data_IF_902477550285
#
_entry.id   IF_902477550285
#
_cell.length_a   1.000
_cell.length_b   1.000
_cell.length_c   1.000
_cell.angle_alpha   90.00
_cell.angle_beta   90.00
_cell.angle_gamma   90.00
#
_symmetry.space_group_name_H-M   'P 1'
#
loop_
_entity.id
_entity.type
_entity.pdbx_description
1 polymer ?
#
# COMPACT_ATOMS: atom_id res chain seq x y z
N UNK A 1 26.00 37.23 -63.70
CA UNK A 1 24.77 37.10 -62.40
C UNK A 1 24.87 38.40 -61.54
N UNK A 2 24.02 38.66 -61.20
CA UNK A 2 24.19 39.33 -60.24
C UNK A 2 24.12 39.91 -58.63
N UNK A 3 25.00 40.27 -57.58
CA UNK A 3 25.47 40.20 -56.36
C UNK A 3 23.47 40.46 -55.52
N UNK A 4 22.90 41.44 -55.71
CA UNK A 4 21.85 41.89 -55.64
C UNK A 4 20.87 40.64 -55.83
N UNK A 5 20.76 40.20 -56.82
CA UNK A 5 19.44 39.24 -57.00
C UNK A 5 20.05 37.64 -56.38
N UNK A 6 21.18 37.57 -55.77
CA UNK A 6 21.53 36.32 -54.66
C UNK A 6 21.08 37.21 -53.59
N UNK A 7 21.39 38.13 -53.01
CA UNK A 7 20.97 38.57 -51.89
C UNK A 7 19.24 38.31 -51.65
N UNK A 8 18.87 39.10 -52.50
CA UNK A 8 17.27 38.97 -52.25
C UNK A 8 16.39 37.26 -52.05
N UNK A 9 17.20 36.27 -53.12
CA UNK A 9 17.28 35.17 -53.57
C UNK A 9 17.47 34.80 -51.88
N UNK A 10 18.03 34.94 -51.40
CA UNK A 10 18.89 34.27 -49.77
C UNK A 10 17.88 34.94 -48.67
N UNK A 11 17.14 36.03 -49.26
CA UNK A 11 16.51 36.84 -48.36
C UNK A 11 14.81 36.02 -48.10
N UNK A 12 14.20 35.65 -49.33
CA UNK A 12 13.04 34.67 -49.65
C UNK A 12 13.23 33.39 -49.20
N UNK A 13 14.64 32.68 -49.52
CA UNK A 13 14.77 31.23 -48.54
C UNK A 13 14.66 31.50 -47.17
N UNK A 14 15.34 32.39 -46.81
CA UNK A 14 15.26 32.85 -44.88
C UNK A 14 14.07 32.94 -44.51
N UNK A 15 13.14 33.85 -45.45
CA UNK A 15 12.19 33.82 -45.20
C UNK A 15 10.69 32.69 -44.78
N UNK A 16 10.86 32.06 -46.11
CA UNK A 16 10.27 30.84 -46.36
C UNK A 16 10.44 30.16 -45.13
N UNK A 17 12.09 29.61 -44.77
CA UNK A 17 12.26 28.96 -43.92
C UNK A 17 12.09 29.84 -42.48
N UNK A 18 11.62 30.86 -42.10
CA UNK A 18 11.14 31.65 -41.19
C UNK A 18 9.53 30.82 -41.03
N UNK A 19 9.02 31.38 -41.99
CA UNK A 19 7.48 30.56 -42.52
C UNK A 19 7.36 29.28 -41.46
N UNK A 20 8.16 28.23 -42.33
CA UNK A 20 8.39 27.00 -41.94
C UNK A 20 8.07 26.69 -40.83
N UNK A 21 9.39 27.09 -39.91
CA UNK A 21 9.54 26.87 -38.51
C UNK A 21 8.35 28.00 -37.75
N UNK A 22 7.96 28.97 -38.19
CA UNK A 22 6.69 29.09 -37.29
C UNK A 22 5.68 28.49 -38.01
N UNK A 23 4.84 28.09 -38.44
CA UNK A 23 4.19 26.96 -38.54
C UNK A 23 4.27 25.39 -38.20
N UNK A 24 5.69 25.17 -37.98
CA UNK A 24 5.83 24.33 -37.10
C UNK A 24 5.93 24.15 -35.72
N UNK A 25 6.00 25.46 -35.09
CA UNK A 25 5.93 26.19 -33.83
C UNK A 25 4.52 26.18 -33.68
N UNK A 26 3.72 26.59 -34.38
CA UNK A 26 2.27 26.87 -34.08
C UNK A 26 1.40 25.41 -34.05
N UNK A 27 2.23 24.58 -35.05
CA UNK A 27 2.01 22.95 -34.83
C UNK A 27 2.31 22.47 -33.39
N UNK A 28 3.06 22.43 -32.97
CA UNK A 28 3.84 22.33 -31.95
C UNK A 28 2.96 22.55 -30.73
N UNK A 29 2.63 23.87 -30.98
CA UNK A 29 2.21 24.60 -29.98
C UNK A 29 0.24 23.97 -30.11
N UNK A 30 -0.24 23.85 -31.02
CA UNK A 30 -1.84 22.86 -31.21
C UNK A 30 -1.69 21.84 -30.59
N UNK A 31 -0.63 20.67 -30.64
CA UNK A 31 -0.53 19.60 -30.05
C UNK A 31 -0.51 19.49 -29.10
N UNK A 32 0.48 20.67 -28.01
CA UNK A 32 0.23 20.68 -26.45
C UNK A 32 -0.52 21.35 -25.64
N UNK A 33 -1.31 21.98 -26.81
CA UNK A 33 -2.92 22.91 -26.15
C UNK A 33 -3.89 21.40 -26.41
N UNK A 34 -4.22 20.55 -27.42
CA UNK A 34 -4.57 19.43 -27.08
C UNK A 34 -4.25 18.38 -26.87
N UNK A 35 -2.83 18.13 -26.40
CA UNK A 35 -2.81 17.26 -25.04
C UNK A 35 -2.98 17.77 -23.81
N UNK A 36 -2.92 19.13 -23.71
CA UNK A 36 -3.34 20.09 -22.49
C UNK A 36 -4.95 19.76 -22.21
N UNK A 37 -5.24 19.56 -23.21
CA UNK A 37 -7.32 20.05 -22.71
C UNK A 37 -7.75 18.30 -22.85
N UNK A 38 -6.70 16.76 -23.14
CA UNK A 38 -7.21 15.94 -22.74
C UNK A 38 -6.43 15.92 -21.52
N UNK A 39 -5.68 16.21 -20.79
CA UNK A 39 -5.30 16.17 -19.41
C UNK A 39 -6.17 16.77 -18.60
N UNK A 40 -6.64 17.91 -19.07
CA UNK A 40 -7.84 18.77 -18.13
C UNK A 40 -8.87 18.47 -18.26
N UNK A 41 -9.56 17.45 -19.64
CA UNK A 41 -10.71 16.90 -19.27
C UNK A 41 -10.78 15.42 -18.52
N UNK A 42 -9.72 15.06 -18.09
CA UNK A 42 -9.52 14.08 -17.05
C UNK A 42 -9.69 14.34 -15.65
N UNK A 43 -8.34 15.49 -15.53
CA UNK A 43 -8.12 15.89 -14.35
C UNK A 43 -8.02 17.76 -14.09
N UNK A 44 -8.67 17.58 -13.02
CA UNK A 44 -9.09 18.89 -12.45
C UNK A 44 -7.92 19.81 -12.76
N UNK A 45 -8.09 21.16 -13.06
CA UNK A 45 -7.32 22.18 -13.83
C UNK A 45 -5.87 22.48 -12.55
N UNK A 46 -6.29 22.72 -11.46
CA UNK A 46 -5.54 22.67 -10.70
C UNK A 46 -4.20 21.40 -10.74
N UNK A 47 -4.22 20.06 -10.79
CA UNK A 47 -3.90 19.39 -11.28
C UNK A 47 -2.63 19.97 -12.03
N UNK A 48 -2.83 20.06 -13.38
CA UNK A 48 -2.12 20.82 -14.47
C UNK A 48 -1.49 21.60 -14.33
N UNK A 49 -1.95 22.51 -13.81
CA UNK A 49 -1.09 23.56 -13.29
C UNK A 49 -0.10 23.49 -12.64
N UNK A 50 0.10 22.56 -11.97
CA UNK A 50 0.80 22.37 -10.64
C UNK A 50 2.07 21.23 -11.66
N UNK A 51 1.41 20.46 -12.17
CA UNK A 51 2.26 19.24 -13.24
C UNK A 51 2.90 20.56 -13.99
N UNK A 52 2.81 21.75 -14.87
CA UNK A 52 3.52 22.71 -15.87
C UNK A 52 4.23 23.53 -14.92
N UNK A 53 4.12 23.24 -13.88
CA UNK A 53 4.98 24.30 -13.06
C UNK A 53 6.41 23.81 -12.14
N UNK A 54 5.65 21.89 -12.28
CA UNK A 54 6.96 20.92 -11.57
C UNK A 54 7.83 21.15 -13.14
N UNK A 55 7.25 21.18 -14.12
CA UNK A 55 8.37 20.81 -15.58
C UNK A 55 9.85 21.50 -15.23
N UNK A 56 9.50 22.78 -15.29
CA UNK A 56 10.91 23.72 -15.36
C UNK A 56 11.50 23.24 -14.17
N UNK A 57 11.01 23.42 -13.05
CA UNK A 57 11.68 23.01 -11.59
C UNK A 57 12.37 21.61 -11.98
N UNK A 58 11.96 20.50 -12.49
CA UNK A 58 12.46 19.14 -12.39
C UNK A 58 13.67 19.32 -13.39
N UNK A 59 13.28 20.12 -14.88
CA UNK A 59 14.08 19.85 -15.71
C UNK A 59 15.93 20.55 -15.04
N UNK A 60 15.81 21.84 -14.22
CA UNK A 60 16.94 22.26 -13.50
C UNK A 60 17.07 21.32 -12.31
N UNK A 61 16.38 20.30 -11.40
CA UNK A 61 17.08 19.55 -10.26
C UNK A 61 17.93 18.15 -10.79
N UNK A 62 17.26 17.61 -12.53
CA UNK A 62 17.69 17.20 -12.91
C UNK A 62 18.80 17.35 -13.34
N UNK A 63 19.33 18.49 -14.20
CA UNK A 63 20.66 18.82 -14.16
C UNK A 63 21.83 18.92 -13.12
N UNK A 64 21.09 18.96 -12.13
CA UNK A 64 22.24 18.92 -10.81
C UNK A 64 22.55 17.51 -10.38
N UNK A 65 21.27 16.29 -10.37
CA UNK A 65 21.18 15.30 -9.75
C UNK A 65 20.90 14.23 -10.94
N UNK A 66 21.53 13.89 -11.58
CA UNK A 66 20.35 13.20 -13.15
C UNK A 66 20.19 11.62 -12.23
N UNK A 67 20.79 10.93 -11.24
CA UNK A 67 20.55 10.09 -11.09
C UNK A 67 19.52 9.27 -10.53
N UNK A 68 19.02 10.27 -10.15
CA UNK A 68 17.45 10.22 -9.22
C UNK A 68 16.31 10.66 -9.69
N UNK A 69 15.79 10.37 -11.49
CA UNK A 69 15.04 11.03 -11.61
C UNK A 69 13.23 10.94 -10.97
N UNK A 70 13.14 9.95 -10.47
CA UNK A 70 11.98 9.51 -9.75
C UNK A 70 12.08 10.83 -8.34
N UNK A 71 13.01 11.04 -7.50
CA UNK A 71 12.99 11.62 -6.84
C UNK A 71 13.09 12.99 -6.78
N UNK A 72 13.94 13.30 -7.85
CA UNK A 72 13.56 14.63 -8.75
C UNK A 72 12.37 15.31 -8.42
N UNK A 73 11.67 13.96 -9.75
CA UNK A 73 10.10 14.89 -9.91
C UNK A 73 9.32 14.65 -8.02
N UNK A 74 9.48 14.22 -7.43
CA UNK A 74 9.22 14.11 -5.84
C UNK A 74 9.33 15.58 -5.55
N UNK A 75 10.44 15.90 -5.52
CA UNK A 75 10.68 17.30 -4.75
C UNK A 75 10.17 18.50 -5.59
N UNK A 76 9.80 17.87 -6.60
CA UNK A 76 9.50 19.79 -7.55
C UNK A 76 8.00 19.06 -7.05
N UNK A 77 7.57 18.14 -7.15
CA UNK A 77 6.03 18.26 -7.34
C UNK A 77 5.52 18.83 -5.69
N UNK A 78 6.30 17.97 -4.89
CA UNK A 78 6.25 18.57 -3.27
C UNK A 78 6.56 20.11 -3.06
N UNK A 79 7.40 20.46 -4.02
CA UNK A 79 7.99 21.85 -3.55
C UNK A 79 7.28 23.39 -4.28
N UNK A 80 6.23 22.66 -5.59
CA UNK A 80 5.43 23.44 -6.16
C UNK A 80 4.06 23.24 -5.54
N UNK A 81 3.71 22.02 -4.73
CA UNK A 81 2.90 21.99 -4.09
C UNK A 81 2.59 22.84 -2.72
N UNK A 82 3.85 23.09 -1.85
CA UNK A 82 3.96 23.47 -0.88
C UNK A 82 3.89 25.27 -1.28
N UNK A 83 4.33 25.45 -1.89
CA UNK A 83 4.49 26.72 -2.56
C UNK A 83 2.70 27.51 -2.78
N UNK A 84 2.32 26.46 -3.60
CA UNK A 84 0.81 26.43 -3.50
C UNK A 84 -0.07 26.65 -2.54
N UNK A 85 0.28 26.07 -1.57
CA UNK A 85 -0.16 26.09 0.14
C UNK A 85 -0.25 27.45 0.26
N UNK A 86 1.25 28.08 0.47
CA UNK A 86 1.56 29.20 1.28
C UNK A 86 0.64 30.05 0.81
N UNK A 87 1.06 30.43 -1.23
CA UNK A 87 0.35 31.42 -2.33
C UNK A 87 -1.55 31.23 -1.44
N UNK A 88 -1.97 30.21 -1.18
CA UNK A 88 -3.78 29.97 -0.79
C UNK A 88 -3.64 30.54 0.49
N UNK A 89 -2.91 29.84 0.99
CA UNK A 89 -3.02 30.74 2.87
C UNK A 89 -2.71 32.39 2.59
N UNK A 90 -1.87 32.63 1.97
CA UNK A 90 -1.52 34.81 1.39
C UNK A 90 -2.92 35.16 1.34
N UNK A 91 -3.70 34.36 -0.10
CA UNK A 91 -4.58 35.49 -0.68
C UNK A 91 -5.68 35.20 0.05
N UNK A 92 -5.86 34.02 0.28
CA UNK A 92 -7.48 33.39 0.44
C UNK A 92 -7.45 33.00 1.92
N UNK A 93 -6.37 33.03 3.39
CA UNK A 93 -6.47 33.12 4.44
C UNK A 93 -7.01 31.63 4.29
N UNK A 94 -7.13 30.86 4.34
CA UNK A 94 -7.78 29.15 3.98
C UNK A 94 -6.00 28.22 3.76
N UNK A 95 -6.59 27.16 4.52
CA UNK A 95 -5.01 26.23 4.17
C UNK A 95 -6.14 25.13 3.36
N UNK A 96 -5.44 25.53 2.26
CA UNK A 96 -6.25 23.89 1.37
C UNK A 96 -5.26 23.15 1.41
N UNK A 97 -4.68 22.67 2.21
CA UNK A 97 -3.79 21.41 2.73
C UNK A 97 -4.18 19.73 2.24
N UNK A 98 -5.29 19.90 2.72
CA UNK A 98 -6.23 18.61 1.68
C UNK A 98 -6.11 18.57 0.24
N UNK A 99 -6.83 19.86 -0.82
CA UNK A 99 -6.94 20.35 -2.18
C UNK A 99 -5.31 19.76 -2.10
N UNK A 100 -4.44 20.50 -1.35
CA UNK A 100 -3.03 19.98 -2.39
C UNK A 100 -2.05 18.83 -1.72
N UNK A 101 -2.94 17.98 -0.81
CA UNK A 101 -1.91 16.77 -0.44
C UNK A 101 -2.62 15.86 -1.62
N UNK A 102 -3.92 15.95 -2.07
CA UNK A 102 -4.51 14.77 -3.07
C UNK A 102 -4.05 15.20 -4.08
N UNK A 103 -3.85 16.53 -4.51
CA UNK A 103 -3.20 16.83 -6.19
C UNK A 103 -2.02 15.71 -5.82
N UNK A 104 -0.81 15.97 -5.11
CA UNK A 104 0.56 16.11 -5.12
C UNK A 104 0.40 14.41 -5.14
N UNK A 105 -0.67 13.62 -4.52
CA UNK A 105 -0.79 12.35 -4.27
C UNK A 105 -1.12 11.76 -5.59
N UNK A 106 -2.22 12.40 -5.86
CA UNK A 106 -2.55 11.87 -7.90
C UNK A 106 -1.74 11.98 -8.99
N UNK A 107 -0.69 12.81 -8.79
CA UNK A 107 0.73 13.57 -9.62
C UNK A 107 1.54 12.16 -8.92
N UNK A 108 1.78 12.01 -8.14
CA UNK A 108 2.97 10.86 -7.41
C UNK A 108 2.41 8.70 -8.05
N UNK A 109 0.95 9.31 -7.98
CA UNK A 109 0.14 8.14 -7.90
C UNK A 109 1.10 7.26 -9.19
N UNK A 110 1.02 7.53 -10.64
CA UNK A 110 1.54 6.56 -11.64
C UNK A 110 2.91 6.24 -11.28
N UNK A 111 3.83 7.59 -10.70
CA UNK A 111 5.43 7.24 -10.64
C UNK A 111 5.59 6.14 -9.84
N UNK A 112 4.57 5.82 -8.76
CA UNK A 112 4.71 5.24 -7.15
C UNK A 112 3.61 3.64 -7.29
N UNK A 113 3.16 3.62 -8.77
CA UNK A 113 1.81 2.68 -8.68
C UNK A 113 2.17 1.29 -8.06
N UNK A 114 3.48 0.94 -8.68
CA UNK A 114 3.85 -0.80 -8.43
C UNK A 114 4.76 -0.89 -6.81
N UNK A 115 5.00 0.35 -6.31
CA UNK A 115 5.68 0.32 -4.89
C UNK A 115 4.33 0.16 -3.99
N UNK A 116 3.18 1.00 -4.13
CA UNK A 116 2.34 1.25 -3.14
C UNK A 116 1.43 -0.11 -3.42
N UNK A 117 1.33 -1.07 -4.43
CA UNK A 117 0.46 -1.85 -4.43
C UNK A 117 1.61 -3.08 -4.17
N UNK A 118 2.89 -3.75 -4.34
CA UNK A 118 3.59 -4.42 -3.87
C UNK A 118 3.31 -4.61 -2.14
N UNK A 119 3.60 -2.86 -1.83
CA UNK A 119 3.64 -2.93 -0.29
C UNK A 119 1.74 -3.21 0.38
N UNK A 120 1.03 -2.35 -0.02
CA UNK A 120 -0.21 -2.70 0.54
C UNK A 120 -0.51 -4.33 0.26
N UNK A 121 0.10 -5.17 -0.63
CA UNK A 121 0.07 -6.80 -0.86
C UNK A 121 0.53 -7.29 -0.12
N UNK A 122 2.05 -6.85 0.22
CA UNK A 122 2.55 -7.70 1.53
C UNK A 122 1.76 -7.05 2.95
N UNK A 123 1.51 -5.96 3.24
CA UNK A 123 0.91 -5.80 4.49
C UNK A 123 -0.51 -6.77 4.82
N UNK A 124 -1.00 -6.97 3.29
CA UNK A 124 -2.74 -7.48 3.66
C UNK A 124 -2.21 -8.91 3.79
N UNK A 125 -1.28 -9.90 2.83
CA UNK A 125 -0.78 -11.20 3.18
C UNK A 125 -0.40 -11.28 4.96
N UNK A 126 0.12 -9.92 5.16
CA UNK A 126 0.86 -10.09 6.90
C UNK A 126 -0.62 -10.09 7.38
N UNK A 127 -1.34 -9.19 7.40
CA UNK A 127 -3.02 -9.07 7.82
C UNK A 127 -3.61 -10.27 7.84
N UNK A 128 -3.66 -11.12 6.90
CA UNK A 128 -4.38 -12.48 6.57
C UNK A 128 -3.71 -13.69 6.87
N UNK A 129 -2.42 -13.52 7.03
CA UNK A 129 -1.47 -14.71 7.92
C UNK A 129 -1.94 -14.30 9.58
N UNK A 130 -1.64 -13.31 9.91
CA UNK A 130 -2.04 -13.28 11.31
C UNK A 130 -3.48 -13.41 11.98
N UNK A 131 -4.64 -13.26 10.65
CA UNK A 131 -5.86 -13.73 11.12
C UNK A 131 -6.13 -14.93 11.15
N UNK A 132 -4.88 -16.10 9.95
CA UNK A 132 -5.52 -17.58 9.90
C UNK A 132 -4.13 -18.01 10.98
N UNK A 133 -3.37 -17.23 11.79
CA UNK A 133 -2.22 -18.16 12.52
C UNK A 133 -3.48 -18.34 13.82
N UNK A 134 -3.81 -19.85 14.10
CA UNK A 134 -4.46 -20.22 15.12
C UNK A 134 -3.91 -19.16 16.32
N UNK A 135 -5.14 -18.14 17.46
CA UNK A 135 -4.75 -17.79 18.57
C UNK A 135 -3.93 -18.80 19.31
N UNK A 136 -2.78 -18.14 19.21
CA UNK A 136 -1.31 -19.10 20.31
C UNK A 136 -2.07 -18.91 21.84
N UNK A 137 -2.97 -18.06 22.43
CA UNK A 137 -3.59 -17.98 23.69
C UNK A 137 -4.96 -19.06 23.88
N UNK A 138 -5.03 -19.45 22.81
CA UNK A 138 -6.54 -20.50 22.76
C UNK A 138 -5.89 -22.12 22.64
N UNK A 139 -4.81 -21.78 21.76
CA UNK A 139 -4.13 -23.28 21.61
C UNK A 139 -2.90 -23.50 23.32
N UNK A 140 -2.80 -22.41 23.94
CA UNK A 140 -1.68 -22.45 25.24
C UNK A 140 -2.77 -22.98 26.45
N UNK A 141 -4.14 -22.44 26.27
CA UNK A 141 -4.80 -22.64 27.46
C UNK A 141 -5.21 -24.36 26.87
N UNK A 142 -5.46 -24.56 25.88
CA UNK A 142 -6.05 -25.89 25.71
C UNK A 142 -4.75 -27.17 25.48
N UNK A 143 -3.61 -26.94 25.68
CA UNK A 143 -2.33 -27.66 26.28
C UNK A 143 -2.16 -27.60 27.53
N UNK A 144 -2.32 -26.41 28.74
CA UNK A 144 -2.38 -26.16 30.11
C UNK A 144 -4.00 -27.42 30.72
N UNK A 145 -4.78 -27.35 29.77
CA UNK A 145 -5.68 -27.79 29.96
C UNK A 145 -5.99 -29.32 29.89
N UNK A 146 -5.22 -29.59 29.22
CA UNK A 146 -4.71 -31.34 28.63
C UNK A 146 -3.89 -31.89 29.72
N UNK A 147 -2.63 -31.17 30.12
CA UNK A 147 -1.44 -31.46 30.80
C UNK A 147 -2.11 -31.73 32.12
N UNK A 148 -3.08 -30.61 32.58
CA UNK A 148 -3.75 -30.49 33.87
C UNK A 148 -4.74 -32.26 34.03
N UNK A 149 -5.44 -32.29 32.99
CA UNK A 149 -6.04 -33.48 33.26
C UNK A 149 -5.18 -34.78 32.99
N UNK A 150 -4.14 -34.95 32.44
CA UNK A 150 -3.39 -36.24 32.34
C UNK A 150 -2.61 -35.94 33.60
N UNK A 151 -2.61 -34.88 34.44
CA UNK A 151 -1.48 -34.83 35.58
C UNK A 151 -2.75 -35.21 36.85
N UNK A 152 -3.84 -34.66 36.93
CA UNK A 152 -4.57 -35.31 37.61
C UNK A 152 -4.71 -36.70 38.00
N UNK A 153 -5.23 -37.40 36.42
CA UNK A 153 -5.60 -38.99 36.14
C UNK A 153 -4.13 -39.66 36.77
N UNK A 154 -3.03 -39.08 36.45
CA UNK A 154 -1.37 -39.91 36.60
C UNK A 154 -1.62 -39.93 38.58
N UNK A 155 -1.66 -38.29 39.13
CA UNK A 155 -1.69 -38.54 40.94
C UNK A 155 -2.98 -39.19 41.28
N UNK A 156 -4.29 -39.53 40.61
CA UNK A 156 -5.52 -40.54 41.24
C UNK A 156 -4.60 -41.23 41.09
N UNK A 157 -4.34 -42.17 39.89
CA UNK A 157 -3.93 -43.15 39.76
C UNK A 157 -2.48 -44.09 40.70
N UNK A 158 -1.47 -42.81 40.97
CA UNK A 158 -0.32 -43.19 41.83
C UNK A 158 -1.16 -43.45 42.95
N UNK A 159 -2.30 -42.58 43.58
CA UNK A 159 -2.62 -42.46 45.56
C UNK A 159 -3.26 -43.84 45.19
N UNK A 160 -4.14 -44.11 44.28
CA UNK A 160 -5.08 -45.06 44.58
C UNK A 160 -3.86 -46.67 44.41
N UNK A 161 -2.43 -46.45 43.87
CA UNK A 161 -1.72 -47.51 44.05
C UNK A 161 -1.03 -47.42 45.28
N UNK A 162 -0.90 -46.35 46.18
CA UNK A 162 0.07 -46.25 47.28
C UNK A 162 -1.19 -46.84 48.39
N UNK A 163 -2.36 -46.67 47.71
CA UNK A 163 -3.11 -46.81 49.26
C UNK A 163 -3.74 -48.55 49.30
N UNK A 164 -2.86 -49.20 47.62
CA UNK A 164 -3.27 -50.62 48.02
C UNK A 164 -2.36 -51.48 47.77
N UNK A 165 -1.83 -51.71 48.71
CA UNK A 165 -0.34 -52.64 49.33
C UNK A 165 -1.36 -53.74 49.41
N UNK A 166 -2.21 -54.52 48.31
CA UNK A 166 -2.40 -55.62 48.60
C UNK A 166 -4.00 -56.55 48.87
N UNK A 167 -4.58 -55.63 48.14
CA UNK A 167 -6.14 -56.03 47.41
C UNK A 167 -6.36 -55.80 45.86
N UNK A 168 -6.89 -56.24 45.27
CA UNK A 168 -7.40 -56.09 43.64
C UNK A 168 -7.95 -54.82 43.42
N UNK A 169 -7.32 -54.34 42.70
CA UNK A 169 -7.42 -53.25 42.22
C UNK A 169 -8.97 -53.02 41.91
N UNK A 170 -9.70 -52.23 42.49
CA UNK A 170 -11.71 -52.58 42.25
C UNK A 170 -12.09 -51.70 41.96
N UNK A 171 -11.71 -50.25 42.14
CA UNK A 171 -12.70 -48.63 41.24
C UNK A 171 -12.50 -48.30 40.55
N UNK A 172 -12.42 -49.25 39.15
CA UNK A 172 -12.61 -48.48 37.77
C UNK A 172 -13.27 -47.25 37.78
N UNK A 173 -14.35 -47.08 38.09
CA UNK A 173 -15.34 -46.59 37.91
C UNK A 173 -14.81 -44.74 38.38
N UNK A 174 -13.84 -44.61 39.22
CA UNK A 174 -13.28 -43.75 39.73
C UNK A 174 -12.48 -42.87 38.64
N UNK A 175 -12.07 -44.12 37.69
CA UNK A 175 -10.69 -43.38 36.70
C UNK A 175 -11.78 -43.13 34.96
N UNK A 176 -12.88 -43.42 35.28
CA UNK A 176 -13.82 -43.13 34.04
C UNK A 176 -14.04 -42.08 33.95
N UNK A 177 -14.14 -40.91 35.40
CA UNK A 177 -14.54 -39.33 35.35
C UNK A 177 -13.55 -38.89 34.62
N UNK A 178 -12.14 -39.35 35.16
CA UNK A 178 -10.72 -38.72 34.77
C UNK A 178 -10.36 -39.05 33.57
N UNK A 179 -10.67 -40.21 32.95
CA UNK A 179 -10.12 -40.36 31.37
C UNK A 179 -11.55 -39.36 30.65
N UNK A 180 -13.01 -39.57 30.88
CA UNK A 180 -13.62 -38.77 30.53
C UNK A 180 -13.27 -37.16 30.49
N UNK A 181 -12.58 -36.59 31.24
CA UNK A 181 -12.37 -35.42 31.38
C UNK A 181 -10.92 -34.93 30.25
N UNK A 182 -10.07 -36.00 30.30
CA UNK A 182 -8.64 -36.38 29.76
C UNK A 182 -9.61 -36.16 28.01
N UNK A 183 -10.46 -37.14 27.78
CA UNK A 183 -10.69 -37.35 26.46
C UNK A 183 -11.57 -35.65 25.52
N UNK A 184 -12.33 -35.33 26.65
CA UNK A 184 -12.96 -33.92 26.61
C UNK A 184 -12.23 -32.87 26.19
N UNK A 185 -11.12 -32.54 27.24
CA UNK A 185 -9.82 -32.17 26.31
C UNK A 185 -8.83 -32.25 25.45
N UNK A 186 -9.10 -33.13 24.69
CA UNK A 186 -8.37 -34.22 23.68
C UNK A 186 -9.24 -33.22 22.36
N UNK A 187 -10.47 -33.90 22.77
CA UNK A 187 -11.73 -33.46 21.88
C UNK A 187 -11.47 -31.74 21.76
N UNK A 188 -11.57 -31.19 22.68
CA UNK A 188 -11.39 -29.80 22.58
C UNK A 188 -10.11 -29.26 21.79
N UNK A 189 -8.93 -29.71 21.76
CA UNK A 189 -7.74 -29.82 21.36
C UNK A 189 -7.63 -29.75 19.66
N UNK A 190 -8.34 -30.67 19.30
CA UNK A 190 -8.78 -31.59 17.81
C UNK A 190 -9.61 -30.80 17.52
N UNK A 191 -10.84 -29.56 18.18
CA UNK A 191 -11.83 -29.24 17.50
C UNK A 191 -11.20 -27.82 17.34
N UNK A 192 -9.90 -27.15 18.21
CA UNK A 192 -9.46 -26.28 17.88
C UNK A 192 -8.60 -26.05 16.61
N UNK A 193 -7.47 -27.13 16.45
CA UNK A 193 -6.89 -27.38 15.14
C UNK A 193 -7.61 -27.80 13.98
N UNK A 194 -8.93 -28.11 13.90
CA UNK A 194 -9.86 -28.73 12.85
C UNK A 194 -10.93 -27.55 12.83
N UNK A 195 -10.58 -26.45 13.32
CA UNK A 195 -11.72 -25.31 12.79
C UNK A 195 -10.80 -24.43 12.05
N UNK A 196 -10.04 -24.42 10.82
CA UNK A 196 -10.28 -23.48 9.56
C UNK A 196 -11.61 -22.86 9.03
N UNK A 197 -11.59 -21.70 9.86
CA UNK A 197 -13.02 -20.68 8.77
C UNK A 197 -14.41 -21.10 8.68
N UNK A 198 -14.95 -21.70 9.95
CA UNK A 198 -16.63 -20.90 9.37
C UNK A 198 -17.27 -19.83 10.68
N UNK A 199 -16.43 -18.67 10.26
CA UNK A 199 -17.71 -17.61 10.86
C UNK A 199 -17.41 -16.61 9.49
N UNK A 200 -18.02 -16.73 8.64
CA UNK A 200 -18.19 -15.66 7.83
C UNK A 200 -19.43 -15.49 8.21
N UNK A 201 -19.07 -13.73 9.11
CA UNK A 201 -19.80 -12.88 9.36
C UNK A 201 -20.84 -12.77 7.74
N UNK A 202 -21.78 -13.65 7.57
CA UNK A 202 -22.92 -12.48 7.07
C UNK A 202 -24.10 -12.06 8.04
N UNK A 203 -23.71 -10.57 8.23
CA UNK A 203 -24.94 -9.64 8.71
C UNK A 203 -24.52 -8.56 7.99
N UNK A 204 -25.51 -8.04 7.34
CA UNK A 204 -26.20 -6.92 7.54
C UNK A 204 -25.68 -5.36 6.81
#
# INVERSE_FOLDING_TARGET
>A
MNQITQFFSNLKADFDRLNQSVDDLVRTYKAIVHFLDLISNLFPIDLVLVLILSLPLLYVINTLSPSTPRVNYTISVVFISGLRSFLSHTISESWEIFSVTKTALTLLLPAYFFVVVKSGFSLFSKYRIKKKALSPRHLESSFISLQKAYHNLSAEIYSELSKTEGKSFVDGEKFLSKIQDLETSITGLKTLIKKPEDTTHSSE
#
